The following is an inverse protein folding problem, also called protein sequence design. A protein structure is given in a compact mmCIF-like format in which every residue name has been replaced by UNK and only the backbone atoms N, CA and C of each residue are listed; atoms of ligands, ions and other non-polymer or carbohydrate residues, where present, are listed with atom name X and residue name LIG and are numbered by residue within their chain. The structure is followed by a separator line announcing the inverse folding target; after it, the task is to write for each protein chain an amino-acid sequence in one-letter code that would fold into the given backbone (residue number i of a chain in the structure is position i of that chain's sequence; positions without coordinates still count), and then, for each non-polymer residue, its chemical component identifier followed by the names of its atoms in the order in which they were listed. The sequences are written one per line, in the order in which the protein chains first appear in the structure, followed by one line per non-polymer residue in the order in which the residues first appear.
data_IF_007336542665
#
_entry.id   IF_007336542665
#
_cell.length_a   1.000
_cell.length_b   1.000
_cell.length_c   1.000
_cell.angle_alpha   90.00
_cell.angle_beta   90.00
_cell.angle_gamma   90.00
#
_symmetry.space_group_name_H-M   'P 1'
#
loop_
_entity.id
_entity.type
_entity.pdbx_description
1 polymer ?
#
# COMPACT_ATOMS: atom_id res chain seq x y z
N UNK A 1 -1.83 -3.96 -8.41
CA UNK A 1 -2.56 -3.25 -7.35
C UNK A 1 -3.10 -1.95 -8.26
N UNK A 2 -4.34 -1.39 -7.93
CA UNK A 2 -4.53 0.21 -8.61
C UNK A 2 -3.96 1.30 -7.61
N UNK A 3 -3.58 2.11 -8.16
CA UNK A 3 -2.50 3.44 -7.63
C UNK A 3 -2.79 4.31 -6.74
N UNK A 4 -4.06 4.36 -6.59
CA UNK A 4 -5.09 5.39 -5.46
C UNK A 4 -4.87 4.32 -4.63
N UNK A 5 -4.77 3.26 -3.99
CA UNK A 5 -5.35 1.99 -3.43
C UNK A 5 -3.70 2.07 -2.65
N UNK A 6 -2.87 1.55 -3.64
CA UNK A 6 -1.28 1.93 -3.03
C UNK A 6 -1.11 3.07 -2.70
N UNK A 7 -1.32 4.45 -2.76
CA UNK A 7 -1.49 5.74 -1.73
C UNK A 7 -1.93 5.15 -0.71
N UNK A 8 -3.07 5.10 -0.71
CA UNK A 8 -3.95 4.98 0.19
C UNK A 8 -2.99 4.32 1.32
N UNK A 9 -2.57 2.79 1.53
CA UNK A 9 -2.06 1.91 1.68
C UNK A 9 -0.70 2.70 2.38
N UNK A 10 0.08 3.37 1.82
CA UNK A 10 1.49 4.09 1.34
C UNK A 10 1.25 5.08 2.72
N UNK A 11 0.42 5.59 2.39
CA UNK A 11 0.18 6.69 3.42
C UNK A 11 -0.29 6.55 4.84
N UNK A 12 -1.06 5.82 4.95
CA UNK A 12 -1.67 5.16 6.29
C UNK A 12 -0.67 4.35 6.78
N UNK A 13 0.12 3.19 6.45
CA UNK A 13 1.36 2.82 6.64
C UNK A 13 2.37 3.63 7.54
N UNK A 14 2.69 4.38 6.38
CA UNK A 14 3.99 5.44 6.74
C UNK A 14 3.26 6.79 7.85
N UNK A 15 1.90 7.48 7.47
CA UNK A 15 1.79 8.65 8.51
C UNK A 15 0.68 8.32 9.19
N UNK A 16 0.10 7.10 9.34
CA UNK A 16 -1.15 7.22 9.94
C UNK A 16 -2.67 7.97 8.83
N UNK A 17 -2.45 8.27 7.57
CA UNK A 17 -3.32 9.20 7.18
C UNK A 17 -4.10 8.07 6.33
N UNK A 18 -5.08 8.68 5.82
CA UNK A 18 -6.38 8.10 5.18
C UNK A 18 -6.79 9.00 3.92
N UNK A 19 -7.87 8.36 3.12
CA UNK A 19 -7.60 9.41 2.23
C UNK A 19 -8.73 10.27 2.19
N UNK A 20 -8.45 11.72 2.04
CA UNK A 20 -9.91 12.47 1.72
C UNK A 20 -11.46 12.57 1.39
N UNK A 21 -12.09 12.35 2.18
CA UNK A 21 -13.32 11.94 2.22
C UNK A 21 -13.90 10.46 2.13
N UNK A 22 -12.58 10.03 2.89
CA UNK A 22 -12.53 8.71 3.34
C UNK A 22 -13.46 7.97 4.60
N UNK A 23 -14.84 6.95 3.97
CA UNK A 23 -15.52 6.40 5.06
C UNK A 23 -15.22 5.73 6.26
N UNK A 24 -15.73 5.77 7.50
CA UNK A 24 -15.61 4.84 7.90
C UNK A 24 -15.05 3.23 7.26
N UNK A 25 -16.17 3.08 6.78
CA UNK A 25 -15.59 1.67 6.45
C UNK A 25 -14.51 1.39 5.37
N UNK A 26 -14.44 2.50 4.47
CA UNK A 26 -13.01 2.39 4.46
C UNK A 26 -11.85 2.72 4.39
N UNK A 27 -11.69 3.12 5.72
CA UNK A 27 -10.80 3.45 6.94
C UNK A 27 -10.99 1.93 7.77
N UNK A 28 -11.91 1.28 7.42
CA UNK A 28 -11.95 -0.18 8.29
C UNK A 28 -11.39 -1.19 7.19
N UNK A 29 -11.77 -1.04 5.98
CA UNK A 29 -11.03 -1.59 5.06
C UNK A 29 -9.72 -1.17 4.55
N UNK A 30 -8.93 -0.01 4.94
CA UNK A 30 -7.93 0.39 4.69
C UNK A 30 -6.82 -0.71 6.34
N UNK A 31 -7.61 -0.21 6.81
CA UNK A 31 -6.78 -1.08 8.65
C UNK A 31 -6.51 -2.35 8.16
N UNK A 32 -7.77 -3.02 7.67
CA UNK A 32 -7.91 -4.83 7.18
C UNK A 32 -6.97 -5.24 6.46
N UNK A 33 -6.58 -4.44 5.87
CA UNK A 33 -5.77 -4.52 4.20
C UNK A 33 -4.18 -4.40 4.81
N UNK A 34 -3.98 -3.23 5.83
CA UNK A 34 -2.22 -2.50 5.83
C UNK A 34 -1.73 -3.81 7.03
N UNK A 35 -2.90 -4.98 7.90
CA UNK A 35 -2.55 -6.03 8.54
C UNK A 35 -1.41 -6.51 7.66
N UNK A 36 -1.93 -6.74 6.41
CA UNK A 36 -0.96 -7.99 5.21
C UNK A 36 -0.12 -7.35 4.65
N UNK A 37 0.47 -6.11 4.82
CA UNK A 37 1.41 -5.11 4.12
C UNK A 37 2.18 -4.38 5.22
N UNK A 38 3.38 -4.01 4.41
CA UNK A 38 4.47 -3.23 5.24
C UNK A 38 5.52 -2.27 4.23
N UNK A 39 4.96 -1.09 4.59
CA UNK A 39 6.23 -0.16 4.31
C UNK A 39 7.61 -0.43 4.24
N UNK A 40 8.61 -0.68 3.87
CA UNK A 40 10.02 -0.37 3.77
C UNK A 40 10.63 0.50 2.92
N UNK A 41 11.56 1.66 3.03
CA UNK A 41 12.12 2.08 2.35
C UNK A 41 11.76 2.73 1.34
N UNK A 42 10.02 3.17 1.44
CA UNK A 42 9.02 4.44 0.65
C UNK A 42 8.63 3.01 -0.55
N UNK A 43 8.54 1.89 -0.09
CA UNK A 43 8.16 0.72 -0.88
C UNK A 43 7.35 -0.30 -0.15
N UNK A 44 5.55 -0.27 -0.82
CA UNK A 44 5.45 -1.38 -0.30
C UNK A 44 5.41 -3.11 -0.54
N UNK A 45 5.56 -3.93 1.05
CA UNK A 45 6.09 -5.33 0.49
C UNK A 45 4.79 -5.80 1.35
N UNK A 46 4.33 -7.36 0.82
CA UNK A 46 3.03 -7.50 1.43
C UNK A 46 3.96 -8.77 1.88
N UNK A 47 3.64 -9.08 3.44
CA UNK A 47 4.03 -9.59 4.45
C UNK A 47 3.72 -11.06 4.00
N UNK A 48 4.45 -12.06 4.60
CA UNK A 48 4.70 -13.57 4.38
C UNK A 48 3.68 -14.48 5.03
N UNK A 49 3.50 -14.95 4.93
CA UNK A 49 2.81 -15.54 6.03
C UNK A 49 4.06 -16.67 7.06
N UNK A 50 3.90 -16.60 8.12
CA UNK A 50 4.93 -16.98 8.80
C UNK A 50 5.60 -16.26 9.67
N UNK A 51 5.68 -14.76 10.48
CA UNK A 51 6.55 -14.45 11.28
C UNK A 51 8.00 -13.75 10.63
N UNK A 52 8.25 -14.27 9.15
CA UNK A 52 9.61 -13.59 8.73
C UNK A 52 9.43 -12.39 8.44
N UNK A 53 10.32 -11.69 9.10
CA UNK A 53 10.60 -9.81 9.69
C UNK A 53 11.57 -9.58 7.71
N UNK A 54 10.92 -10.36 6.52
CA UNK A 54 11.83 -9.68 5.46
C UNK A 54 10.55 -9.30 4.53
N UNK A 55 10.58 -8.25 4.18
CA UNK A 55 10.09 -7.96 2.80
C UNK A 55 9.32 -9.00 2.16
N UNK A 56 8.67 -10.00 1.94
CA UNK A 56 8.17 -10.47 1.46
C UNK A 56 7.75 -9.87 -0.60
N UNK A 57 7.01 -10.45 -1.65
CA UNK A 57 6.96 -9.92 -2.97
C UNK A 57 6.45 -8.53 -2.60
N UNK A 58 7.42 -7.26 -2.97
CA UNK A 58 7.23 -6.19 -3.74
C UNK A 58 5.59 -5.68 -4.44
N UNK A 59 4.68 -5.25 -3.71
CA UNK A 59 3.73 -4.77 -4.23
C UNK A 59 3.65 -4.04 -5.46
N UNK A 60 4.81 -3.08 -5.97
CA UNK A 60 4.68 -2.69 -6.96
C UNK A 60 5.32 -3.36 -7.83
N UNK A 61 5.40 -4.25 -8.60
CA UNK A 61 6.56 -5.02 -9.32
C UNK A 61 6.83 -3.50 -10.29
N UNK A 62 7.87 -3.56 -11.10
CA UNK A 62 8.91 -2.83 -11.70
C UNK A 62 8.11 -1.74 -12.97
N UNK A 63 7.12 -3.04 -13.43
CA UNK A 63 6.27 -2.90 -14.53
C UNK A 63 4.75 -2.28 -14.38
N UNK A 64 4.35 -1.96 -12.98
CA UNK A 64 3.32 -1.41 -12.76
C UNK A 64 3.46 0.00 -12.97
N UNK A 65 4.49 0.49 -12.01
CA UNK A 65 5.30 1.98 -11.60
C UNK A 65 4.98 2.87 -12.90
N UNK A 66 5.72 2.50 -13.85
CA UNK A 66 5.98 3.25 -15.03
C UNK A 66 4.63 3.85 -15.96
N UNK A 67 3.74 2.45 -15.93
CA UNK A 67 2.49 2.89 -16.37
C UNK A 67 1.89 3.58 -15.55
N UNK A 68 1.69 3.80 -14.26
CA UNK A 68 0.84 4.54 -13.64
C UNK A 68 1.62 6.23 -13.58
N UNK A 69 2.82 6.46 -13.36
CA UNK A 69 3.40 8.26 -13.90
C UNK A 69 2.83 8.55 -14.98
N UNK A 70 2.67 7.51 -15.78
CA UNK A 70 2.83 7.93 -17.37
C UNK A 70 1.14 8.31 -17.39
N UNK A 71 0.24 8.33 -16.53
CA UNK A 71 -1.15 8.59 -16.91
C UNK A 71 -1.56 9.75 -15.82
N UNK A 72 -0.85 10.69 -15.10
CA UNK A 72 -1.03 11.86 -14.41
C UNK A 72 -0.05 12.82 -14.88
N UNK A 73 0.56 12.61 -16.51
CA UNK A 73 0.98 13.40 -17.11
C UNK A 73 0.28 13.72 -18.70
#
# INVERSE_FOLDING_TARGET
MEYPRYLALYYYLANKRYPLGATETDKRRLRDQARKYCSVNGRLYRKGEGNQVYPGREVLHQGNAEEVINKVI
#
